data_IF_152105689676
#
_entry.id   IF_152105689676
#
_cell.length_a   1.000
_cell.length_b   1.000
_cell.length_c   1.000
_cell.angle_alpha   90.00
_cell.angle_beta   90.00
_cell.angle_gamma   90.00
#
_symmetry.space_group_name_H-M   'P 1'
#
loop_
_entity.id
_entity.type
_entity.pdbx_description
1 polymer ?
#
# COMPACT_ATOMS: atom_id res chain seq x y z
N UNK A 1 19.97 -8.33 -16.56
CA UNK A 1 19.06 -7.31 -16.87
C UNK A 1 18.10 -7.77 -17.59
N UNK A 2 16.97 -7.64 -16.74
CA UNK A 2 15.65 -7.86 -17.01
C UNK A 2 14.82 -7.29 -18.02
N UNK A 3 14.50 -7.41 -19.40
CA UNK A 3 13.94 -6.72 -20.66
C UNK A 3 13.02 -5.44 -19.88
N UNK A 4 12.20 -4.82 -20.99
CA UNK A 4 11.14 -4.07 -20.38
C UNK A 4 10.12 -4.90 -19.82
N UNK A 5 9.74 -6.00 -20.20
CA UNK A 5 8.70 -7.09 -20.12
C UNK A 5 8.55 -6.56 -18.52
N UNK A 6 9.47 -6.68 -17.61
CA UNK A 6 10.11 -7.01 -15.93
C UNK A 6 9.09 -5.41 -15.61
N UNK A 7 8.76 -4.11 -16.21
CA UNK A 7 8.68 -3.08 -15.86
C UNK A 7 7.19 -2.78 -15.48
N UNK A 8 7.19 -2.19 -14.23
CA UNK A 8 6.19 -1.85 -13.01
C UNK A 8 5.74 -0.40 -13.58
N UNK A 9 4.21 -0.29 -13.70
CA UNK A 9 3.80 0.65 -14.58
C UNK A 9 2.45 0.72 -13.31
N UNK A 10 1.86 2.43 -12.56
CA UNK A 10 1.08 2.99 -11.85
C UNK A 10 -0.08 3.55 -13.20
N UNK A 11 -0.81 2.98 -13.13
CA UNK A 11 -2.35 3.58 -13.83
C UNK A 11 -3.20 4.32 -13.26
N UNK A 12 -4.53 4.82 -13.69
CA UNK A 12 -5.45 5.74 -12.83
C UNK A 12 -5.56 6.37 -11.70
N UNK A 13 -4.88 7.16 -12.18
CA UNK A 13 -4.98 8.48 -11.14
C UNK A 13 -6.16 9.51 -10.88
N UNK A 14 -7.32 9.10 -11.81
CA UNK A 14 -8.49 9.70 -11.81
C UNK A 14 -9.07 10.18 -10.45
N UNK A 15 -9.12 9.57 -9.87
CA UNK A 15 -9.10 9.87 -8.26
C UNK A 15 -7.73 10.18 -7.33
N UNK A 16 -6.71 10.83 -8.11
CA UNK A 16 -5.70 10.84 -7.25
C UNK A 16 -5.54 12.46 -7.12
N UNK A 17 -4.87 12.76 -6.21
CA UNK A 17 -4.90 14.19 -5.75
C UNK A 17 -3.69 14.26 -4.90
N UNK A 18 -2.88 15.32 -4.43
CA UNK A 18 -2.05 15.91 -4.22
C UNK A 18 -2.12 16.46 -2.74
N UNK A 19 -1.79 15.50 -1.60
CA UNK A 19 -1.67 15.56 -0.59
C UNK A 19 -0.32 15.33 0.22
N UNK A 20 -0.23 15.98 1.53
CA UNK A 20 1.10 15.63 2.80
C UNK A 20 0.33 14.81 3.77
N UNK A 21 -1.18 14.43 4.03
CA UNK A 21 -2.01 13.50 4.58
C UNK A 21 -0.91 12.28 4.93
N UNK A 22 -0.65 12.02 5.93
CA UNK A 22 -0.29 10.35 6.72
C UNK A 22 -1.64 9.54 6.65
N UNK A 23 -3.07 10.17 6.78
CA UNK A 23 -3.71 9.12 6.48
C UNK A 23 -4.45 8.92 5.23
N UNK A 24 -3.87 10.15 4.57
CA UNK A 24 -4.63 9.33 2.88
C UNK A 24 -3.61 8.44 2.17
N UNK A 25 -1.85 8.36 2.96
CA UNK A 25 -1.35 7.60 2.37
C UNK A 25 -1.44 6.36 3.00
N UNK A 26 -1.89 5.92 3.95
CA UNK A 26 -2.55 4.94 4.89
C UNK A 26 -3.91 4.93 4.31
N UNK A 27 -4.42 5.20 3.82
CA UNK A 27 -5.68 4.60 3.58
C UNK A 27 -5.43 4.10 2.04
N UNK A 28 -4.57 4.71 0.92
CA UNK A 28 -4.35 3.88 -0.30
C UNK A 28 -3.24 2.47 -0.19
N UNK A 29 -2.52 2.56 1.05
CA UNK A 29 -2.05 1.42 1.39
C UNK A 29 -3.26 0.11 1.55
N UNK A 30 -4.02 0.60 2.45
CA UNK A 30 -5.38 -0.21 3.49
C UNK A 30 -5.76 -0.90 2.06
N UNK A 31 -6.54 0.39 0.87
CA UNK A 31 -6.95 -0.65 -0.22
C UNK A 31 -6.16 -1.29 -1.14
N UNK A 32 -4.74 -1.14 -1.48
CA UNK A 32 -3.89 -2.20 -1.84
C UNK A 32 -3.86 -3.12 -1.12
N UNK A 33 -3.71 -3.21 0.14
CA UNK A 33 -3.57 -4.83 0.59
C UNK A 33 -5.20 -5.66 0.98
N UNK A 34 -6.15 -4.62 0.77
CA UNK A 34 -7.48 -5.47 0.62
C UNK A 34 -7.66 -5.90 -1.08
N UNK A 35 -7.11 -5.36 -2.13
CA UNK A 35 -7.20 -5.80 -3.38
C UNK A 35 -5.91 -6.79 -3.41
N UNK A 36 -4.87 -6.81 -2.93
CA UNK A 36 -4.10 -8.38 -2.85
C UNK A 36 -4.59 -9.15 -1.90
N UNK A 37 -5.60 -9.21 -1.10
CA UNK A 37 -6.09 -10.60 -0.64
C UNK A 37 -6.92 -10.81 -1.13
N UNK A 38 -7.91 -10.38 -2.38
CA UNK A 38 -9.13 -10.51 -2.93
C UNK A 38 -8.33 -11.08 -4.18
N UNK A 39 -7.61 -10.79 -4.69
CA UNK A 39 -6.75 -11.18 -5.85
C UNK A 39 -5.61 -12.04 -6.14
N UNK A 40 -4.66 -12.25 -5.37
CA UNK A 40 -3.19 -12.81 -5.03
C UNK A 40 -3.13 -14.18 -4.17
N UNK A 41 -2.64 -14.88 -4.84
CA UNK A 41 -2.18 -16.51 -4.10
C UNK A 41 -1.05 -15.94 -3.11
N UNK A 42 -0.42 -15.11 -3.38
CA UNK A 42 0.95 -14.89 -2.74
C UNK A 42 0.80 -13.09 -2.00
N UNK A 43 -0.48 -13.01 -1.61
CA UNK A 43 -0.70 -11.33 -0.93
C UNK A 43 -0.26 -11.20 -0.02
N UNK A 44 0.56 -11.82 1.17
CA UNK A 44 1.50 -11.61 2.45
C UNK A 44 2.78 -11.38 1.78
N UNK A 45 3.10 -12.25 0.85
CA UNK A 45 4.51 -11.77 0.41
C UNK A 45 4.45 -10.48 -0.55
N UNK A 46 3.55 -9.96 -1.18
CA UNK A 46 3.48 -9.05 -1.82
C UNK A 46 3.47 -7.82 -0.90
N UNK A 47 2.28 -8.01 -0.18
CA UNK A 47 2.50 -6.84 1.07
C UNK A 47 3.77 -6.84 1.79
N UNK A 48 4.40 -7.85 2.52
CA UNK A 48 5.54 -7.64 3.15
C UNK A 48 6.36 -6.89 2.09
N UNK A 49 6.68 -6.98 1.00
CA UNK A 49 7.79 -6.29 0.01
C UNK A 49 7.44 -4.70 0.16
N UNK A 50 5.89 -4.40 -0.01
CA UNK A 50 5.82 -3.58 -0.18
C UNK A 50 5.76 -2.51 1.31
N UNK A 51 5.54 -2.95 2.15
CA UNK A 51 6.00 -2.37 3.60
C UNK A 51 7.19 -2.10 3.99
N UNK A 52 8.04 -3.17 3.50
CA UNK A 52 9.60 -2.84 3.66
C UNK A 52 10.11 -1.51 2.49
N UNK A 53 9.56 -1.40 1.35
CA UNK A 53 10.09 -0.60 0.81
C UNK A 53 9.41 0.63 1.01
N UNK A 54 8.20 0.42 2.13
CA UNK A 54 8.13 2.16 2.15
C UNK A 54 8.65 2.06 3.89
N UNK A 55 9.21 1.24 4.26
CA UNK A 55 9.85 1.82 5.77
C UNK A 55 11.36 1.99 4.94
N UNK A 56 11.90 1.69 3.64
CA UNK A 56 13.07 1.77 3.28
C UNK A 56 13.02 3.48 2.44
N UNK A 57 12.00 3.85 2.00
CA UNK A 57 11.40 5.49 1.05
C UNK A 57 11.60 6.18 2.61
N UNK A 58 11.41 5.88 4.02
CA UNK A 58 10.93 6.99 4.96
C UNK A 58 9.89 7.55 5.36
N UNK A 59 8.68 6.94 4.84
CA UNK A 59 7.28 6.85 5.01
C UNK A 59 6.59 5.87 5.90
N UNK A 60 7.71 5.44 7.09
CA UNK A 60 7.64 4.26 7.99
C UNK A 60 6.11 5.11 8.89
N UNK A 61 5.76 6.56 9.00
CA UNK A 61 4.54 6.76 9.64
C UNK A 61 3.36 6.90 9.00
N UNK A 62 3.17 6.47 7.58
CA UNK A 62 1.95 5.68 6.38
C UNK A 62 1.53 4.56 7.29
N UNK A 63 2.76 3.77 7.55
CA UNK A 63 2.80 2.33 7.92
C UNK A 63 2.06 2.27 9.84
N UNK A 64 2.58 3.06 10.16
CA UNK A 64 2.04 2.92 11.82
C UNK A 64 0.58 3.86 11.74
N UNK A 65 0.15 4.59 10.62
CA UNK A 65 -1.36 5.29 11.04
C UNK A 65 -2.22 4.05 10.43
N UNK A 66 -1.72 3.12 8.96
CA UNK A 66 -2.00 2.26 8.48
C UNK A 66 -2.73 0.89 9.57
N UNK A 67 -1.62 0.55 10.73
CA UNK A 67 -2.31 -0.40 11.73
C UNK A 67 -2.97 0.26 12.84
N UNK A 68 -3.35 1.63 13.17
CA UNK A 68 -4.38 1.84 13.72
C UNK A 68 -5.82 2.16 13.11
N UNK A 69 -5.64 2.40 11.67
CA UNK A 69 -6.96 2.22 10.59
C UNK A 69 -7.32 0.90 10.78
N UNK A 70 -6.52 -0.40 10.66
CA UNK A 70 -7.10 -1.80 11.11
C UNK A 70 -7.62 -2.32 11.43
N UNK A 71 -6.84 -1.15 13.16
CA UNK A 71 -7.24 -1.36 14.39
C UNK A 71 -8.71 -0.75 14.77
N UNK A 72 -9.26 0.41 14.17
CA UNK A 72 -10.26 0.38 14.30
C UNK A 72 -11.69 0.01 13.41
N UNK A 73 -10.75 -0.50 11.98
CA UNK A 73 -12.23 -1.45 11.83
C UNK A 73 -12.84 -2.77 12.24
N UNK A 74 -12.22 -3.00 13.73
CA UNK A 74 -12.32 -4.14 14.82
C UNK A 74 -13.09 -4.21 15.80
N UNK A 75 -13.93 -2.94 15.85
CA UNK A 75 -15.04 -2.71 16.51
C UNK A 75 -16.06 -3.05 15.60
N UNK A 76 -16.48 -4.04 15.99
CA UNK A 76 -18.16 -4.68 15.82
C UNK A 76 -18.67 -4.14 17.00
#
# INVERSE_FOLDING_TARGET
VGGDDDRVYLIDFGLGYYTDDVEDYAMDLHVFEGALGGTADDADAVVSAFEDAYRAAGTARALEQLREIEGRGRYQ
#
